data_IF_499305490955
#
_entry.id   IF_499305490955
#
_cell.length_a   1.000
_cell.length_b   1.000
_cell.length_c   1.000
_cell.angle_alpha   90.00
_cell.angle_beta   90.00
_cell.angle_gamma   90.00
#
_symmetry.space_group_name_H-M   'P 1'
#
loop_
_entity.id
_entity.type
_entity.pdbx_description
1 polymer ?
#
# COMPACT_ATOMS: atom_id res chain seq x y z
N UNK A 1 8.07 3.44 -11.25
CA UNK A 1 8.49 5.14 -10.90
C UNK A 1 7.74 5.35 -9.58
N UNK A 2 8.11 5.60 -8.37
CA UNK A 2 7.91 6.62 -7.01
C UNK A 2 8.14 7.44 -6.74
N UNK A 3 7.04 8.16 -6.48
CA UNK A 3 7.07 9.57 -6.69
C UNK A 3 6.95 9.85 -4.73
N UNK A 4 7.77 10.52 -4.17
CA UNK A 4 7.78 11.02 -2.84
C UNK A 4 6.58 12.01 -2.22
N UNK A 5 5.86 12.99 -3.27
CA UNK A 5 5.13 13.91 -2.78
C UNK A 5 6.18 15.05 -2.62
N UNK A 6 7.52 15.03 -2.45
CA UNK A 6 8.00 16.01 -1.90
C UNK A 6 7.95 17.89 -2.39
N UNK A 7 7.12 18.04 -3.53
CA UNK A 7 7.12 19.20 -4.17
C UNK A 7 5.20 19.53 -4.83
N UNK A 8 5.11 20.51 -4.07
CA UNK A 8 3.31 20.78 -4.42
C UNK A 8 3.00 20.95 -5.57
N UNK A 9 3.95 21.13 -6.69
CA UNK A 9 4.26 21.35 -8.14
C UNK A 9 4.56 20.48 -9.14
N UNK A 10 4.52 19.04 -8.78
CA UNK A 10 5.09 17.64 -9.74
C UNK A 10 4.69 17.82 -10.88
N UNK A 11 5.41 18.09 -12.23
CA UNK A 11 5.03 18.47 -13.65
C UNK A 11 4.47 16.95 -14.17
N UNK A 12 4.91 15.25 -12.87
CA UNK A 12 4.59 14.45 -13.32
C UNK A 12 3.29 13.86 -13.50
N UNK A 13 1.92 14.62 -12.75
CA UNK A 13 0.51 14.88 -13.28
C UNK A 13 0.31 14.68 -13.96
N UNK A 14 1.11 15.04 -15.16
CA UNK A 14 0.56 15.70 -16.46
C UNK A 14 1.51 14.35 -17.89
N UNK A 15 1.92 13.79 -17.54
CA UNK A 15 2.84 12.98 -18.17
C UNK A 15 2.55 11.20 -17.91
N UNK A 16 1.63 10.91 -16.63
CA UNK A 16 1.12 10.26 -16.40
C UNK A 16 -0.41 9.63 -16.87
N UNK A 17 -0.78 10.17 -17.79
CA UNK A 17 -2.36 9.78 -18.36
C UNK A 17 -2.16 8.21 -19.47
N UNK A 18 -1.17 8.67 -19.63
CA UNK A 18 -0.97 7.58 -21.00
C UNK A 18 0.42 6.20 -20.98
N UNK A 19 0.41 6.59 -19.32
CA UNK A 19 1.54 4.73 -19.16
C UNK A 19 0.61 4.47 -17.65
N UNK A 20 0.02 3.19 -18.27
CA UNK A 20 -0.74 2.15 -17.23
C UNK A 20 0.19 1.43 -16.23
N UNK A 21 0.89 2.65 -15.20
CA UNK A 21 1.65 1.61 -14.32
C UNK A 21 0.49 1.90 -13.41
N UNK A 22 0.95 0.39 -12.67
CA UNK A 22 -0.55 0.00 -11.61
C UNK A 22 -0.33 0.95 -10.13
N UNK A 23 -1.02 2.18 -9.84
CA UNK A 23 -0.62 3.29 -9.63
C UNK A 23 -1.20 2.56 -7.88
N UNK A 24 -0.66 1.07 -7.13
CA UNK A 24 -0.96 0.72 -6.04
C UNK A 24 -0.40 2.17 -5.12
N UNK A 25 -1.56 3.26 -5.03
CA UNK A 25 -1.73 4.08 -3.93
C UNK A 25 -1.45 2.84 -2.74
N UNK A 26 -0.36 3.13 -1.85
CA UNK A 26 -0.52 2.64 -0.42
C UNK A 26 -1.54 3.23 0.36
N UNK A 27 -2.50 1.98 1.35
CA UNK A 27 -3.70 2.95 2.03
C UNK A 27 -3.00 3.55 3.04
N UNK A 28 -1.94 3.46 3.83
CA UNK A 28 -0.98 4.30 4.65
C UNK A 28 0.58 3.97 4.38
N UNK A 29 0.88 5.13 5.12
CA UNK A 29 2.36 4.82 5.71
C UNK A 29 2.61 4.69 7.02
N UNK A 30 3.11 3.07 7.27
CA UNK A 30 3.37 2.63 8.61
C UNK A 30 3.74 3.12 9.49
N UNK A 31 4.74 3.99 8.85
CA UNK A 31 6.00 4.09 9.79
C UNK A 31 6.41 5.98 9.77
N UNK A 32 5.23 6.45 9.30
CA UNK A 32 5.04 8.28 9.54
C UNK A 32 5.76 8.58 10.45
N UNK A 33 5.37 8.59 11.52
CA UNK A 33 6.04 8.41 12.81
C UNK A 33 7.56 7.33 12.84
N UNK A 34 8.40 7.25 12.81
CA UNK A 34 9.50 6.13 13.21
C UNK A 34 9.52 5.32 14.41
N UNK A 35 8.94 6.27 15.49
CA UNK A 35 9.00 5.71 16.76
C UNK A 35 8.40 4.18 16.75
N UNK A 36 8.47 3.70 17.79
CA UNK A 36 7.88 2.18 18.17
C UNK A 36 6.68 2.67 18.37
N UNK A 37 5.57 3.20 18.88
CA UNK A 37 4.64 3.44 18.94
C UNK A 37 3.68 3.96 17.40
N UNK A 38 4.49 4.78 17.15
CA UNK A 38 4.31 5.34 15.66
C UNK A 38 3.78 4.08 14.78
N UNK A 39 4.70 3.54 15.01
CA UNK A 39 4.85 1.97 13.90
C UNK A 39 4.08 0.81 14.21
N UNK A 40 3.67 0.60 15.56
CA UNK A 40 2.81 -0.09 16.10
C UNK A 40 1.19 0.53 15.95
N UNK A 41 0.93 1.55 15.87
CA UNK A 41 -0.20 2.27 15.65
C UNK A 41 -0.55 2.69 13.92
N UNK A 42 0.02 2.60 13.59
CA UNK A 42 0.22 2.45 11.65
C UNK A 42 -0.24 0.84 11.60
N UNK A 43 0.00 0.01 12.20
CA UNK A 43 0.28 -1.21 11.88
C UNK A 43 -1.35 -1.42 12.08
N UNK A 44 -1.49 -1.17 13.22
CA UNK A 44 -3.15 -1.40 14.11
C UNK A 44 -4.17 -0.72 13.33
N UNK A 45 -3.96 0.47 12.53
CA UNK A 45 -4.65 1.16 11.63
C UNK A 45 -5.00 0.57 10.19
N UNK A 46 -3.47 -0.09 9.49
CA UNK A 46 -3.48 -1.45 8.69
C UNK A 46 -4.53 -2.46 9.05
N UNK A 47 -4.69 -2.74 10.00
CA UNK A 47 -5.19 -3.94 10.32
C UNK A 47 -6.49 -3.58 10.09
N UNK A 48 -7.18 -2.21 10.81
CA UNK A 48 -8.53 -1.95 10.90
C UNK A 48 -9.50 -1.58 9.38
N UNK A 49 -8.08 -1.06 8.37
CA UNK A 49 -8.32 -1.01 7.22
C UNK A 49 -8.76 -2.38 6.42
N UNK A 50 -7.87 -3.30 6.63
CA UNK A 50 -8.00 -4.61 6.05
C UNK A 50 -9.15 -5.40 6.05
N UNK A 51 -10.06 -4.97 7.84
CA UNK A 51 -11.14 -5.37 8.00
C UNK A 51 -11.94 -4.90 7.32
N UNK A 52 -12.15 -3.72 7.25
CA UNK A 52 -13.08 -3.35 6.75
C UNK A 52 -13.37 -3.48 5.10
N UNK A 53 -12.20 -3.55 4.84
CA UNK A 53 -12.05 -3.16 2.80
C UNK A 53 -12.11 -4.40 2.54
N UNK A 54 -11.80 -5.31 3.46
CA UNK A 54 -11.37 -6.82 2.87
C UNK A 54 -10.24 -7.17 2.51
N UNK A 55 -9.31 -5.91 2.12
CA UNK A 55 -7.64 -5.90 1.80
C UNK A 55 -6.99 -4.18 2.19
N UNK A 56 -5.67 -4.24 2.38
CA UNK A 56 -5.24 -3.25 2.84
C UNK A 56 -3.43 -3.42 2.35
N UNK A 57 -2.77 -2.38 2.08
CA UNK A 57 -1.33 -2.15 1.36
C UNK A 57 -0.77 -0.88 2.22
N UNK A 58 -0.10 -1.52 2.91
CA UNK A 58 0.90 -0.32 3.74
C UNK A 58 1.91 -0.34 3.31
N UNK A 59 2.92 1.19 2.99
CA UNK A 59 4.16 1.55 2.74
C UNK A 59 4.51 1.40 3.92
N UNK A 60 5.95 1.29 3.74
CA UNK A 60 6.90 1.54 5.15
C UNK A 60 8.45 1.77 4.29
N UNK A 61 9.60 2.52 5.32
CA UNK A 61 10.69 2.63 4.84
C UNK A 61 11.62 1.95 4.81
N UNK A 62 12.89 1.59 4.85
CA UNK A 62 13.77 0.48 4.81
C UNK A 62 14.48 0.56 6.24
N UNK A 63 14.00 1.41 7.31
CA UNK A 63 14.64 1.26 8.94
C UNK A 63 14.63 0.29 9.70
N UNK A 64 16.09 -0.38 10.29
CA UNK A 64 16.07 -1.96 10.84
C UNK A 64 14.82 -1.59 12.07
N UNK A 65 14.28 -0.75 12.32
CA UNK A 65 13.52 -1.00 13.50
C UNK A 65 12.12 -1.24 12.77
N UNK A 66 11.74 -0.36 12.01
CA UNK A 66 10.26 -0.21 11.52
C UNK A 66 9.94 -1.95 10.88
N UNK A 67 11.28 -2.43 10.25
CA UNK A 67 11.53 -3.83 9.80
C UNK A 67 11.00 -5.24 11.11
N UNK A 68 11.85 -4.54 11.87
CA UNK A 68 11.93 -5.30 13.24
C UNK A 68 10.22 -5.78 13.91
N UNK A 69 9.41 -4.48 13.80
CA UNK A 69 8.27 -4.42 14.81
C UNK A 69 7.34 -5.01 13.55
N UNK A 70 7.32 -4.43 11.71
CA UNK A 70 6.95 -5.48 11.32
C UNK A 70 7.03 -7.01 11.07
N UNK A 71 8.03 -7.67 11.33
CA UNK A 71 8.67 -9.07 11.13
C UNK A 71 7.85 -9.48 12.48
N UNK A 72 8.30 -8.83 13.75
CA UNK A 72 6.96 -9.03 14.74
C UNK A 72 5.80 -9.44 14.77
N UNK A 73 4.70 -8.27 14.40
CA UNK A 73 3.55 -7.98 13.53
C UNK A 73 3.27 -9.21 12.77
N UNK A 74 4.02 -9.80 11.80
CA UNK A 74 3.10 -10.43 10.94
C UNK A 74 3.29 -11.99 11.70
N UNK A 75 4.10 -12.46 12.91
CA UNK A 75 3.83 -13.37 13.44
C UNK A 75 2.64 -13.66 14.01
N UNK A 76 1.67 -12.41 13.99
CA UNK A 76 0.42 -12.54 15.15
C UNK A 76 -0.58 -12.10 13.62
N UNK A 77 -0.40 -12.22 12.58
CA UNK A 77 -1.34 -12.55 11.55
C UNK A 77 -2.27 -13.69 11.49
N UNK A 78 -1.92 -14.44 12.00
CA UNK A 78 -2.66 -15.93 11.84
C UNK A 78 -3.90 -16.12 12.47
N UNK A 79 -3.48 -15.27 13.97
CA UNK A 79 -4.82 -15.33 15.26
C UNK A 79 -5.83 -14.34 15.18
N UNK A 80 -5.46 -13.15 14.02
CA UNK A 80 -5.98 -12.14 13.73
C UNK A 80 -7.02 -12.19 12.20
N UNK A 81 -6.86 -13.74 11.63
CA UNK A 81 -7.63 -14.30 10.80
C UNK A 81 -6.93 -13.22 9.34
N UNK A 82 -5.73 -12.52 9.68
CA UNK A 82 -5.17 -11.56 8.03
C UNK A 82 -4.64 -12.36 7.77
N UNK A 83 -4.78 -12.92 6.40
CA UNK A 83 -3.83 -13.19 5.25
C UNK A 83 -2.50 -12.26 5.12
N UNK A 84 -1.09 -12.16 5.26
CA UNK A 84 0.02 -11.37 4.26
C UNK A 84 0.22 -12.53 2.80
N UNK A 85 0.09 -11.14 1.72
CA UNK A 85 -0.01 -11.19 0.55
C UNK A 85 1.08 -10.57 -0.21
N UNK A 86 1.70 -11.10 -1.17
CA UNK A 86 2.63 -9.80 -2.43
C UNK A 86 1.09 -9.05 -2.86
N UNK A 87 1.92 -7.56 -2.65
CA UNK A 87 0.98 -6.35 -3.37
C UNK A 87 0.40 -7.43 -4.70
N UNK A 88 1.43 -7.75 -5.99
CA UNK A 88 0.43 -8.45 -6.86
C UNK A 88 -0.95 -8.98 -6.24
N UNK A 89 -0.91 -9.67 -5.47
CA UNK A 89 -1.96 -10.69 -5.33
C UNK A 89 -3.06 -9.69 -5.02
N UNK A 90 -3.13 -8.33 -4.26
CA UNK A 90 -3.81 -7.40 -3.90
C UNK A 90 -4.60 -6.45 -4.60
N UNK A 91 -3.43 -6.23 -5.28
CA UNK A 91 -3.88 -4.86 -6.70
C UNK A 91 -4.59 -5.73 -7.72
N UNK A 92 -5.58 -5.72 -7.98
CA UNK A 92 -6.13 -5.93 -9.20
C UNK A 92 -5.77 -5.19 -10.24
N UNK A 93 -5.23 -5.51 -11.25
CA UNK A 93 -4.57 -4.98 -12.61
C UNK A 93 -6.13 -4.20 -13.24
N UNK A 94 -6.90 -3.51 -12.92
CA UNK A 94 -7.85 -3.13 -13.46
C UNK A 94 -7.92 -3.33 -15.95
N UNK A 95 -7.79 -4.03 -15.96
CA UNK A 95 -7.91 -3.94 -17.26
C UNK A 95 -8.90 -3.78 -17.80
N UNK A 96 -9.06 -2.40 -18.31
CA UNK A 96 -10.48 -1.91 -19.01
C UNK A 96 -10.58 -2.60 -20.18
N UNK A 97 -11.76 -3.67 -20.31
CA UNK A 97 -12.01 -4.25 -21.24
C UNK A 97 -12.29 -3.51 -22.71
N UNK A 98 -10.94 -3.67 -23.92
CA UNK A 98 -11.73 -2.43 -25.12
C UNK A 98 -12.80 -2.45 -25.58
N UNK A 99 -13.54 -1.69 -25.59
CA UNK A 99 -14.77 -1.55 -26.18
C UNK A 99 -14.57 -2.28 -27.74
N UNK A 100 -15.37 -3.22 -27.77
CA UNK A 100 -15.66 -4.20 -28.81
C UNK A 100 -16.31 -3.19 -29.93
N UNK A 101 -16.22 -2.99 -31.29
CA UNK A 101 -16.45 -1.98 -31.62
C UNK A 101 -18.10 -2.92 -32.59
N UNK A 102 -19.34 -2.40 -32.28
CA UNK A 102 -20.26 -3.10 -33.28
C UNK A 102 -20.24 -2.44 -34.60
N UNK A 103 -19.86 -3.28 -35.66
CA UNK A 103 -20.41 -3.40 -36.80
C UNK A 103 -22.16 -3.58 -37.03
#
# INVERSE_FOLDING_TARGET
>A
MIDDGSTKNSQIIRIGSNIELPQARGDIFIDADPSRGGVANGLAELEKIAKRNKRAVGIARSLPNTISLIMTWTKTLGRKKIALAPVSAVVKIERKAKAIPKK
#
